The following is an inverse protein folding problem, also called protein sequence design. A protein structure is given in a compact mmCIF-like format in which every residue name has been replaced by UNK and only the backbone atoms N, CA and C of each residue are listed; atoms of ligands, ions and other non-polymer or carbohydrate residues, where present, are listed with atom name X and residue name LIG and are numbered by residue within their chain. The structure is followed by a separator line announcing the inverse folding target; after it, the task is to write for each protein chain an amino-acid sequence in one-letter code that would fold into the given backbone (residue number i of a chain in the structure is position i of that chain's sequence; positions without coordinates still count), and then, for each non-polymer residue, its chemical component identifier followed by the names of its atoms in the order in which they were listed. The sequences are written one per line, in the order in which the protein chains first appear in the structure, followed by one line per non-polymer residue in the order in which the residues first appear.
data_IF_751262614396
#
_entry.id   IF_751262614396
#
_cell.length_a   1.000
_cell.length_b   1.000
_cell.length_c   1.000
_cell.angle_alpha   90.00
_cell.angle_beta   90.00
_cell.angle_gamma   90.00
#
_symmetry.space_group_name_H-M   'P 1'
#
loop_
_entity.id
_entity.type
_entity.pdbx_description
1 polymer ?
#
# COMPACT_ATOMS: atom_id res chain seq x y z
N UNK A 1 -5.48 -18.98 6.50
CA UNK A 1 -5.15 -18.03 7.43
C UNK A 1 -4.73 -17.85 8.85
N UNK A 2 -3.86 -16.75 9.56
CA UNK A 2 -3.60 -16.90 10.88
C UNK A 2 -4.10 -15.64 11.11
N UNK A 3 -4.37 -15.82 12.71
CA UNK A 3 -4.49 -14.65 13.95
C UNK A 3 -3.34 -13.41 13.71
N UNK A 4 -2.33 -13.48 13.35
CA UNK A 4 -0.97 -12.74 13.28
C UNK A 4 -1.28 -11.83 12.62
N UNK A 5 -1.21 -10.46 12.53
CA UNK A 5 -1.71 -9.70 12.18
C UNK A 5 -0.92 -8.22 12.56
N UNK A 6 -1.31 -7.00 11.77
CA UNK A 6 -0.42 -6.09 11.77
C UNK A 6 0.91 -5.86 11.58
N UNK A 7 1.76 -4.73 11.46
CA UNK A 7 2.36 -3.96 11.02
C UNK A 7 3.56 -4.09 12.25
N UNK A 8 4.69 -4.53 12.03
CA UNK A 8 6.18 -4.54 12.86
C UNK A 8 7.32 -3.85 11.96
N UNK A 9 8.42 -3.17 12.79
CA UNK A 9 9.36 -2.46 12.57
C UNK A 9 10.75 -3.38 12.93
N UNK A 10 11.34 -3.39 12.40
CA UNK A 10 12.97 -4.59 12.39
C UNK A 10 13.89 -3.72 12.39
N UNK A 11 15.11 -3.39 13.29
CA UNK A 11 16.12 -2.97 13.72
C UNK A 11 17.12 -3.72 14.34
N UNK A 12 18.59 -3.36 14.20
CA UNK A 12 19.37 -4.55 14.19
C UNK A 12 20.06 -5.18 15.99
N UNK A 13 19.99 -3.80 16.44
CA UNK A 13 20.12 -4.00 18.39
C UNK A 13 19.60 -2.99 18.43
N UNK A 14 19.45 -2.86 19.93
CA UNK A 14 19.94 -1.17 20.71
C UNK A 14 21.20 -0.86 21.10
N UNK A 15 21.14 0.13 21.36
CA UNK A 15 20.53 0.82 22.48
C UNK A 15 19.45 1.82 21.97
N UNK A 16 18.08 1.71 22.45
CA UNK A 16 17.06 2.67 21.84
C UNK A 16 17.61 3.95 21.63
N UNK A 17 18.53 4.24 22.14
CA UNK A 17 19.40 6.10 21.29
C UNK A 17 20.11 6.06 19.89
N UNK A 18 20.26 4.90 19.60
CA UNK A 18 20.70 4.84 18.25
C UNK A 18 20.17 5.25 17.48
N UNK A 19 20.30 5.80 16.34
CA UNK A 19 19.37 6.87 15.47
C UNK A 19 18.29 5.87 14.21
N UNK A 20 18.72 4.39 14.46
CA UNK A 20 17.94 3.39 13.99
C UNK A 20 16.36 3.46 14.38
N UNK A 21 16.51 3.44 15.88
CA UNK A 21 15.58 3.12 17.19
C UNK A 21 14.86 3.93 16.72
N UNK A 22 15.18 5.05 17.36
CA UNK A 22 14.56 6.44 17.18
C UNK A 22 13.91 6.78 15.67
N UNK A 23 14.29 6.41 14.66
CA UNK A 23 14.12 6.60 13.57
C UNK A 23 12.36 5.05 13.46
N UNK A 24 12.82 3.84 13.99
CA UNK A 24 11.73 2.76 14.41
C UNK A 24 10.66 3.50 14.94
N UNK A 25 11.04 4.57 16.22
CA UNK A 25 10.62 4.84 17.07
C UNK A 25 9.39 5.94 16.47
N UNK A 26 9.76 6.82 15.63
CA UNK A 26 9.03 7.57 15.07
C UNK A 26 8.00 7.81 13.92
N UNK A 27 8.47 6.44 12.98
CA UNK A 27 7.61 5.43 12.22
C UNK A 27 6.72 4.91 12.85
N UNK A 28 6.69 4.03 14.22
CA UNK A 28 5.56 3.26 14.80
C UNK A 28 4.57 4.98 15.00
N UNK A 29 5.14 5.91 15.89
CA UNK A 29 4.03 6.64 16.24
C UNK A 29 3.14 7.31 14.86
N UNK A 30 4.35 7.68 13.61
CA UNK A 30 3.20 8.23 12.66
C UNK A 30 2.31 7.42 11.85
N UNK A 31 2.65 5.96 12.33
CA UNK A 31 1.45 4.89 11.34
C UNK A 31 0.90 4.39 12.40
N UNK A 32 0.81 4.86 14.02
CA UNK A 32 -0.29 4.88 14.89
C UNK A 32 -0.99 6.19 14.81
N UNK A 33 -0.54 7.48 14.51
CA UNK A 33 -1.44 8.65 14.27
C UNK A 33 -2.23 8.77 12.53
N UNK A 34 -1.62 7.74 11.99
CA UNK A 34 -2.45 7.62 10.28
C UNK A 34 -3.40 6.20 10.50
N UNK A 35 -4.17 5.78 11.62
CA UNK A 35 -4.96 4.29 12.25
C UNK A 35 -4.78 3.26 11.71
N UNK A 36 -3.30 3.36 11.28
CA UNK A 36 -2.61 1.70 10.99
C UNK A 36 -2.77 0.39 12.22
N UNK A 37 -3.13 -0.46 12.05
CA UNK A 37 -2.85 -1.83 12.87
C UNK A 37 -1.51 -2.01 13.04
N UNK A 38 -1.17 -1.73 14.22
CA UNK A 38 0.09 -2.40 14.60
C UNK A 38 0.37 -3.15 16.06
N UNK A 39 1.60 -4.05 15.67
CA UNK A 39 1.55 -4.89 16.88
C UNK A 39 2.20 -4.56 18.32
N UNK A 40 1.34 -4.93 19.21
CA UNK A 40 1.60 -4.45 20.39
C UNK A 40 3.16 -3.87 20.91
N UNK A 41 3.99 -5.23 20.45
CA UNK A 41 5.51 -4.76 20.17
C UNK A 41 6.11 -4.63 18.78
N UNK A 42 6.07 -3.43 18.56
CA UNK A 42 6.46 -2.77 16.86
C UNK A 42 7.35 -2.67 16.67
N UNK A 43 8.48 -2.63 17.51
CA UNK A 43 9.79 -2.49 17.22
C UNK A 43 10.89 -3.85 17.45
N UNK A 44 11.18 -4.99 16.67
CA UNK A 44 12.16 -6.30 17.06
C UNK A 44 13.40 -5.75 16.99
N UNK A 45 14.25 -6.13 17.70
CA UNK A 45 15.58 -6.25 17.05
C UNK A 45 16.29 -7.60 16.97
N UNK A 46 16.80 -7.69 15.69
CA UNK A 46 17.19 -8.67 14.98
C UNK A 46 18.73 -8.62 13.99
N UNK A 47 19.77 -8.96 14.77
CA UNK A 47 21.14 -9.06 13.71
C UNK A 47 21.14 -9.89 13.06
N UNK A 48 20.41 -10.97 12.47
CA UNK A 48 20.17 -11.97 11.51
C UNK A 48 19.90 -11.47 10.53
N UNK A 49 19.32 -10.34 10.22
CA UNK A 49 18.96 -9.58 8.92
C UNK A 49 20.11 -8.65 8.13
N UNK A 50 20.73 -9.47 7.55
CA UNK A 50 21.95 -8.46 6.85
C UNK A 50 21.67 -6.95 6.65
N UNK A 51 20.42 -6.90 5.55
CA UNK A 51 19.96 -5.46 5.55
C UNK A 51 19.83 -4.40 6.58
N UNK A 52 20.17 -4.70 7.92
CA UNK A 52 19.78 -4.09 9.31
C UNK A 52 21.20 -3.53 9.46
N UNK A 53 22.08 -4.93 9.45
CA UNK A 53 23.83 -4.95 10.61
C UNK A 53 24.67 -4.72 9.38
N UNK A 54 24.41 -4.49 7.99
CA UNK A 54 25.36 -4.06 6.96
C UNK A 54 25.03 -2.73 6.23
N UNK A 55 24.32 -2.44 6.86
CA UNK A 55 24.07 -0.70 6.73
C UNK A 55 24.78 0.16 7.01
N UNK A 56 25.93 1.12 6.21
CA UNK A 56 26.40 2.12 6.53
C UNK A 56 25.73 3.36 7.62
N UNK A 57 24.01 3.30 6.68
CA UNK A 57 23.25 4.52 7.20
C UNK A 57 22.82 3.52 8.02
N UNK A 58 21.28 4.68 9.19
CA UNK A 58 20.88 3.75 10.20
C UNK A 58 19.35 3.46 9.11
N UNK A 59 19.18 1.59 9.42
CA UNK A 59 18.35 1.23 8.90
C UNK A 59 17.30 0.52 9.63
N UNK A 60 15.98 0.27 8.98
CA UNK A 60 15.01 -0.01 9.70
C UNK A 60 14.18 -1.04 8.14
N UNK A 61 13.60 -2.16 9.00
CA UNK A 61 13.05 -2.65 7.76
C UNK A 61 11.97 -3.08 8.44
N UNK A 62 10.57 -2.55 7.18
CA UNK A 62 9.03 -2.25 7.64
C UNK A 62 8.41 -3.70 7.29
N UNK A 63 7.35 -4.33 7.76
CA UNK A 63 6.75 -5.55 7.35
C UNK A 63 5.44 -5.09 7.75
N UNK A 64 4.53 -4.50 6.78
CA UNK A 64 3.44 -3.67 6.87
C UNK A 64 2.10 -4.50 6.93
N UNK A 65 2.19 -6.05 7.27
CA UNK A 65 1.37 -6.77 7.31
C UNK A 65 2.01 -8.17 7.08
N UNK A 66 0.85 -8.80 7.73
CA UNK A 66 0.75 -10.75 7.13
C UNK A 66 -0.04 -11.13 6.18
N UNK A 67 0.62 -11.55 5.10
CA UNK A 67 0.12 -12.31 3.93
C UNK A 67 -0.54 -13.70 4.40
N UNK A 68 -0.91 -14.03 5.43
CA UNK A 68 -1.21 -15.20 6.05
C UNK A 68 -2.58 -14.39 6.66
N UNK A 69 -3.01 -13.40 6.84
CA UNK A 69 -4.20 -12.77 7.56
C UNK A 69 -5.11 -12.22 6.74
N UNK A 70 -6.48 -12.72 6.97
CA UNK A 70 -7.65 -12.29 5.84
C UNK A 70 -7.63 -10.87 5.71
N UNK A 71 -7.63 -9.96 6.89
CA UNK A 71 -7.67 -8.39 7.06
C UNK A 71 -6.41 -7.79 6.50
N UNK A 72 -5.22 -8.11 6.73
CA UNK A 72 -4.48 -7.20 6.18
C UNK A 72 -3.87 -7.32 4.68
N UNK A 73 -4.07 -9.24 4.12
CA UNK A 73 -4.67 -9.13 2.50
C UNK A 73 -5.66 -8.13 2.45
N UNK A 74 -6.73 -8.19 2.93
CA UNK A 74 -7.74 -7.21 2.72
C UNK A 74 -7.33 -5.96 1.99
N UNK A 75 -6.52 -5.58 3.48
CA UNK A 75 -6.06 -4.32 3.31
C UNK A 75 -4.97 -3.86 1.98
N UNK A 76 -4.03 -4.71 2.34
CA UNK A 76 -2.40 -4.69 1.65
C UNK A 76 -2.87 -4.70 -0.22
N UNK A 77 -4.00 -5.45 -0.53
CA UNK A 77 -4.86 -5.43 -1.95
C UNK A 77 -5.42 -4.05 -1.81
N UNK A 78 -6.05 -3.36 -1.00
CA UNK A 78 -6.13 -1.95 -1.32
C UNK A 78 -5.40 -0.79 -1.54
N UNK A 79 -5.29 -0.36 -2.74
CA UNK A 79 -4.61 0.82 -3.49
C UNK A 79 -4.61 1.85 -2.04
N UNK A 80 -5.93 2.49 -1.52
CA UNK A 80 -5.78 3.78 -1.03
C UNK A 80 -5.15 3.45 0.57
N UNK A 81 -5.21 2.27 1.22
CA UNK A 81 -4.25 1.88 1.88
C UNK A 81 -2.69 1.80 1.96
N UNK A 82 -2.38 0.99 0.67
CA UNK A 82 -1.20 1.15 0.24
C UNK A 82 -0.72 2.81 0.34
N UNK A 83 -1.55 3.47 -0.28
CA UNK A 83 -1.02 5.29 -0.20
C UNK A 83 -1.14 5.66 1.26
N UNK A 84 -2.11 5.57 1.96
CA UNK A 84 -1.82 5.74 3.37
C UNK A 84 -0.66 5.11 4.42
N UNK A 85 -0.01 3.94 3.83
CA UNK A 85 1.22 2.91 4.65
C UNK A 85 2.24 4.06 3.64
N UNK A 86 2.43 4.28 2.15
CA UNK A 86 3.70 5.25 2.02
C UNK A 86 3.82 6.68 2.05
N UNK A 87 2.81 7.47 2.35
CA UNK A 87 2.53 8.64 3.25
C UNK A 87 2.80 8.50 4.40
N UNK A 88 2.83 7.68 5.41
CA UNK A 88 2.68 7.49 6.86
C UNK A 88 4.55 7.42 7.04
N UNK A 89 5.25 6.30 6.25
CA UNK A 89 6.48 6.27 5.83
C UNK A 89 7.35 7.66 5.60
N UNK A 90 6.89 8.30 4.31
CA UNK A 90 7.20 8.98 3.72
C UNK A 90 7.15 10.11 5.04
N UNK A 91 5.94 10.68 5.66
CA UNK A 91 6.33 11.87 6.32
C UNK A 91 6.86 11.50 7.77
N UNK A 92 7.24 10.27 8.41
CA UNK A 92 8.13 9.40 8.99
C UNK A 92 9.49 9.82 9.29
N UNK A 93 10.06 9.29 7.64
CA UNK A 93 11.55 9.29 7.58
C UNK A 93 11.61 10.84 6.71
N UNK A 94 11.24 11.79 6.44
CA UNK A 94 10.92 13.38 6.32
C UNK A 94 11.42 13.93 7.70
N UNK A 95 9.97 13.42 8.68
CA UNK A 95 10.12 13.95 10.32
C UNK A 95 11.70 13.72 10.73
N UNK A 96 11.72 12.40 10.95
CA UNK A 96 13.12 12.01 11.12
C UNK A 96 14.39 12.66 10.76
N UNK A 97 14.63 13.26 9.41
CA UNK A 97 14.94 13.96 8.95
C UNK A 97 15.43 15.65 9.05
N UNK A 98 14.45 15.90 9.16
CA UNK A 98 14.25 17.32 9.64
C UNK A 98 13.48 17.66 8.24
N UNK A 99 12.82 17.22 7.50
CA UNK A 99 13.11 17.41 6.11
C UNK A 99 11.48 17.80 6.00
N UNK A 100 11.40 18.85 5.44
CA UNK A 100 9.39 19.39 4.74
C UNK A 100 8.99 18.87 4.36
N UNK A 101 7.98 18.17 4.40
CA UNK A 101 7.15 17.57 3.28
C UNK A 101 6.17 18.51 2.50
N UNK A 102 6.74 19.09 1.59
CA UNK A 102 5.99 19.18 0.34
C UNK A 102 4.62 18.59 0.69
N UNK A 103 3.84 19.24 0.34
CA UNK A 103 1.94 18.15 -0.46
C UNK A 103 2.04 17.97 -1.33
N UNK A 104 2.56 16.88 -1.90
CA UNK A 104 2.93 16.82 -3.26
C UNK A 104 1.44 16.93 -4.46
N UNK A 105 1.22 17.69 -5.22
CA UNK A 105 0.12 18.24 -5.84
C UNK A 105 -0.93 16.08 -6.39
N UNK A 106 -1.68 16.42 -5.34
CA UNK A 106 -2.35 14.78 -5.16
C UNK A 106 -1.99 14.01 -6.37
N UNK A 107 -1.68 12.83 -6.62
CA UNK A 107 -2.13 11.99 -7.84
C UNK A 107 -3.56 12.20 -7.79
N UNK A 108 -4.05 13.13 -8.64
CA UNK A 108 -6.26 12.37 -8.22
C UNK A 108 -5.76 11.04 -8.76
N UNK A 109 -6.79 10.85 -7.55
CA UNK A 109 -7.75 9.28 -8.27
C UNK A 109 -8.27 9.21 -9.25
N UNK A 110 -7.87 8.16 -9.73
CA UNK A 110 -8.35 8.00 -11.11
C UNK A 110 -9.95 8.01 -10.82
N UNK A 111 -10.67 8.91 -11.96
CA UNK A 111 -12.22 8.96 -11.47
C UNK A 111 -13.04 7.73 -11.74
N UNK A 112 -13.45 7.43 -10.55
CA UNK A 112 -14.80 6.32 -10.35
C UNK A 112 -15.20 6.18 -11.05
N UNK A 113 -15.85 7.13 -11.80
CA UNK A 113 -16.82 7.29 -12.74
C UNK A 113 -16.51 7.33 -14.35
N UNK A 114 -17.31 6.72 -14.80
CA UNK A 114 -16.79 7.06 -16.69
C UNK A 114 -17.19 8.55 -17.19
N UNK A 115 -16.13 8.70 -17.83
CA UNK A 115 -16.31 9.79 -18.53
C UNK A 115 -17.21 10.05 -19.52
N UNK A 116 -17.92 11.61 -19.34
CA UNK A 116 -19.06 12.13 -19.86
C UNK A 116 -19.28 11.30 -21.08
N UNK A 117 -18.47 11.11 -22.09
CA UNK A 117 -18.50 10.89 -23.65
C UNK A 117 -18.53 9.24 -23.86
N UNK A 118 -17.95 8.82 -22.71
CA UNK A 118 -18.19 7.23 -22.41
C UNK A 118 -19.13 6.58 -22.16
N UNK A 119 -19.99 7.21 -21.29
CA UNK A 119 -20.70 6.76 -20.36
C UNK A 119 -21.96 6.19 -20.58
N UNK A 120 -23.11 5.93 -21.50
CA UNK A 120 -23.82 5.93 -22.39
C UNK A 120 -23.14 4.20 -23.30
N UNK A 121 -22.04 4.38 -23.50
CA UNK A 121 -21.21 2.85 -23.72
C UNK A 121 -20.95 2.14 -22.91
N UNK A 122 -20.45 2.49 -21.77
CA UNK A 122 -19.99 2.11 -20.66
C UNK A 122 -21.24 1.31 -20.05
N UNK A 123 -22.23 2.18 -19.68
CA UNK A 123 -23.78 1.92 -19.10
C UNK A 123 -23.74 0.41 -19.95
N UNK A 124 -23.94 0.19 -21.45
CA UNK A 124 -24.23 -0.51 -21.92
C UNK A 124 -23.12 -1.67 -21.95
N UNK A 125 -22.32 -1.66 -21.90
CA UNK A 125 -21.17 -2.56 -22.03
C UNK A 125 -21.22 -3.14 -20.19
N UNK A 126 -21.78 -2.74 -19.29
CA UNK A 126 -21.83 -2.72 -17.78
C UNK A 126 -22.59 -4.04 -18.35
N UNK A 127 -23.96 -3.42 -18.28
CA UNK A 127 -25.55 -4.05 -18.76
C UNK A 127 -25.35 -5.76 -19.57
N UNK A 128 -24.45 -5.47 -20.35
CA UNK A 128 -24.62 -6.67 -21.32
C UNK A 128 -23.47 -7.44 -20.59
N UNK A 129 -22.75 -7.78 -19.99
CA UNK A 129 -21.42 -8.30 -19.13
C UNK A 129 -20.41 -8.54 -19.98
N UNK A 130 -20.21 -7.25 -20.69
CA UNK A 130 -19.15 -7.69 -21.71
C UNK A 130 -17.66 -6.94 -20.73
N UNK A 131 -18.35 -6.44 -19.85
CA UNK A 131 -17.55 -5.44 -18.54
C UNK A 131 -17.97 -5.07 -17.24
N UNK A 132 -17.04 -5.63 -16.02
CA UNK A 132 -17.81 -5.78 -14.85
C UNK A 132 -18.29 -4.45 -14.08
N UNK A 133 -18.16 -2.92 -14.99
CA UNK A 133 -18.90 -2.11 -14.45
C UNK A 133 -17.68 -1.32 -13.26
N UNK A 134 -15.92 -1.71 -13.08
CA UNK A 134 -15.43 -1.12 -12.33
C UNK A 134 -14.40 -0.87 -13.40
N UNK A 135 -13.61 0.33 -12.47
CA UNK A 135 -11.98 0.48 -13.05
C UNK A 135 -12.39 1.49 -14.38
N UNK A 136 -13.12 2.40 -14.90
CA UNK A 136 -13.38 2.54 -15.87
C UNK A 136 -12.11 3.48 -16.71
N UNK A 137 -11.02 4.04 -15.85
CA UNK A 137 -9.93 4.46 -16.37
C UNK A 137 -9.03 3.38 -16.56
N UNK A 138 -8.79 2.18 -16.03
CA UNK A 138 -7.67 1.76 -15.67
C UNK A 138 -7.70 1.10 -17.19
N UNK A 139 -6.12 0.75 -17.69
CA UNK A 139 -5.67 0.19 -19.19
C UNK A 139 -5.89 -1.67 -18.39
N UNK A 140 -6.87 -1.58 -19.70
CA UNK A 140 -7.22 -3.29 -20.45
C UNK A 140 -5.81 -3.93 -20.82
N UNK A 141 -6.05 -5.27 -20.38
CA UNK A 141 -5.11 -6.36 -20.87
C UNK A 141 -5.43 -6.65 -22.14
N UNK A 142 -4.83 -7.16 -23.30
CA UNK A 142 -5.36 -8.14 -23.93
C UNK A 142 -5.94 -9.13 -24.12
N UNK A 143 -6.08 -9.72 -22.60
CA UNK A 143 -6.57 -11.11 -22.30
C UNK A 143 -8.13 -10.80 -21.16
N UNK A 144 -8.29 -9.63 -21.04
CA UNK A 144 -9.55 -8.79 -21.01
C UNK A 144 -10.54 -8.25 -22.05
N UNK A 145 -9.97 -7.77 -22.99
CA UNK A 145 -10.05 -7.41 -24.21
C UNK A 145 -10.82 -8.29 -25.00
N UNK A 146 -9.96 -9.92 -25.12
CA UNK A 146 -10.14 -10.98 -25.85
C UNK A 146 -11.86 -11.24 -24.90
N UNK A 147 -11.76 -11.14 -23.65
CA UNK A 147 -12.96 -12.36 -22.93
C UNK A 147 -14.23 -10.95 -23.49
N UNK A 148 -13.75 -9.64 -23.40
CA UNK A 148 -15.55 -8.77 -23.92
C UNK A 148 -15.62 -9.26 -25.16
N UNK A 149 -14.80 -9.07 -26.11
CA UNK A 149 -14.99 -9.86 -27.50
C UNK A 149 -15.90 -11.03 -27.34
N UNK A 150 -15.71 -12.29 -27.25
CA UNK A 150 -15.79 -13.09 -26.97
C UNK A 150 -17.65 -13.10 -26.11
N UNK A 151 -17.44 -12.52 -25.08
CA UNK A 151 -18.99 -12.14 -24.23
C UNK A 151 -20.40 -11.39 -25.44
N UNK A 152 -19.53 -10.58 -26.22
CA UNK A 152 -20.30 -9.91 -27.52
C UNK A 152 -20.52 -10.90 -28.73
N UNK A 153 -20.33 -12.05 -28.77
CA UNK A 153 -20.16 -12.86 -29.76
C UNK A 153 -19.41 -12.20 -31.23
N UNK A 154 -18.18 -11.98 -31.00
CA UNK A 154 -17.84 -11.18 -31.98
C UNK A 154 -16.25 -12.36 -32.65
N UNK A 155 -16.39 -13.30 -31.54
CA UNK A 155 -15.57 -14.13 -32.13
C UNK A 155 -15.74 -15.54 -32.35
N UNK A 156 -17.23 -15.48 -33.25
CA UNK A 156 -17.48 -16.82 -33.69
C UNK A 156 -18.91 -17.29 -32.84
#
# INVERSE_FOLDING_TARGET
WTSAQGLEIYTSAGPETAARNVLAADLVARFRAAGVKIRQEPVKHNLNLTVLVQASAPACLIEYGYHTNEEDVSLLKSGAYRDKLARATADGICGWLGVAVEEAPGVPAAPEEPAEWARESWDKAAARGALDGTRPTDPATRQELACALDRLGLLD
#
